data_IF_931077028297
#
_entry.id   IF_931077028297
#
_cell.length_a   1.000
_cell.length_b   1.000
_cell.length_c   1.000
_cell.angle_alpha   90.00
_cell.angle_beta   90.00
_cell.angle_gamma   90.00
#
_symmetry.space_group_name_H-M   'P 1'
#
loop_
_entity.id
_entity.type
_entity.pdbx_description
1 polymer ?
#
# COMPACT_ATOMS: atom_id res chain seq x y z
N UNK A 1 -10.72 6.82 -19.80
CA UNK A 1 -11.67 5.68 -19.30
C UNK A 1 -11.63 6.23 -18.01
N UNK A 2 -12.13 6.89 -16.80
CA UNK A 2 -12.40 7.32 -15.95
C UNK A 2 -12.21 6.52 -15.01
N UNK A 3 -11.83 7.29 -13.82
CA UNK A 3 -11.69 6.04 -12.65
C UNK A 3 -12.82 5.10 -12.23
N UNK A 4 -14.02 5.82 -11.46
CA UNK A 4 -15.30 5.47 -12.27
C UNK A 4 -15.62 4.39 -13.05
N UNK A 5 -15.34 4.46 -14.42
CA UNK A 5 -15.79 3.35 -15.38
C UNK A 5 -14.63 2.31 -14.84
N UNK A 6 -13.63 2.12 -14.66
CA UNK A 6 -12.75 0.94 -14.60
C UNK A 6 -13.48 0.50 -13.41
N UNK A 7 -13.74 0.73 -12.37
CA UNK A 7 -14.50 0.18 -10.65
C UNK A 7 -15.46 -0.15 -11.42
N UNK A 8 -16.49 0.30 -12.32
CA UNK A 8 -17.75 0.10 -12.71
C UNK A 8 -17.90 -1.34 -13.75
N UNK A 9 -16.69 -1.41 -14.29
CA UNK A 9 -16.77 -2.55 -15.32
C UNK A 9 -15.74 -3.76 -14.60
N UNK A 10 -15.21 -3.22 -13.48
CA UNK A 10 -14.32 -4.41 -12.82
C UNK A 10 -15.92 -4.91 -11.67
N UNK A 11 -16.65 -4.36 -11.36
CA UNK A 11 -17.77 -4.84 -10.29
C UNK A 11 -18.79 -5.93 -11.91
N UNK A 12 -18.90 -5.38 -12.82
CA UNK A 12 -19.52 -6.10 -14.06
C UNK A 12 -18.88 -7.34 -13.99
N UNK A 13 -18.04 -7.49 -14.45
CA UNK A 13 -16.57 -8.38 -14.81
C UNK A 13 -16.61 -9.45 -14.15
N UNK A 14 -16.32 -9.21 -12.47
CA UNK A 14 -16.65 -10.09 -11.20
C UNK A 14 -18.24 -9.90 -10.98
N UNK A 15 -19.24 -9.83 -11.04
CA UNK A 15 -20.43 -10.39 -10.79
C UNK A 15 -20.97 -9.58 -9.03
N UNK A 16 -19.73 -8.86 -9.03
CA UNK A 16 -20.14 -7.99 -7.89
C UNK A 16 -21.28 -6.39 -7.49
N UNK A 17 -22.01 -6.84 -6.76
CA UNK A 17 -22.45 -5.29 -6.85
C UNK A 17 -21.98 -3.85 -5.56
N UNK A 18 -20.57 -4.55 -5.48
CA UNK A 18 -19.81 -3.77 -4.58
C UNK A 18 -18.51 -4.34 -4.27
N UNK A 19 -17.92 -3.61 -3.59
CA UNK A 19 -16.89 -4.02 -3.27
C UNK A 19 -15.98 -3.10 -2.17
N UNK A 20 -15.67 -3.60 -1.23
CA UNK A 20 -15.02 -2.97 0.21
C UNK A 20 -13.49 -3.35 0.18
N UNK A 21 -12.68 -2.25 -0.20
CA UNK A 21 -11.45 -1.82 0.06
C UNK A 21 -10.78 -1.26 1.16
N UNK A 22 -9.47 -1.75 1.47
CA UNK A 22 -9.06 -2.11 3.24
C UNK A 22 -7.71 -1.84 2.77
N UNK A 23 -6.78 -2.55 1.54
CA UNK A 23 -5.73 -2.06 0.98
C UNK A 23 -5.20 -0.83 0.99
N UNK A 24 -3.98 -0.21 2.04
CA UNK A 24 -3.37 1.04 1.89
C UNK A 24 -3.62 1.80 0.42
N UNK A 25 -2.55 0.40 -0.37
CA UNK A 25 -2.25 1.00 -1.51
C UNK A 25 -3.29 0.86 -2.53
N UNK A 26 -4.08 0.05 -2.21
CA UNK A 26 -5.71 0.57 -3.49
C UNK A 26 -6.59 1.11 -2.55
N UNK A 27 -6.49 1.76 -1.50
CA UNK A 27 -7.28 2.80 -0.93
C UNK A 27 -6.80 4.15 -2.00
N UNK A 28 -5.58 4.12 -1.52
CA UNK A 28 -4.46 5.49 -2.42
C UNK A 28 -4.60 5.46 -3.83
N UNK A 29 -4.67 4.26 -4.54
CA UNK A 29 -4.71 4.26 -5.96
C UNK A 29 -5.50 4.78 -6.64
N UNK A 30 -7.05 4.51 -5.86
CA UNK A 30 -8.41 4.36 -6.30
C UNK A 30 -8.52 5.78 -5.94
N UNK A 31 -8.70 5.93 -4.61
CA UNK A 31 -8.90 7.95 -4.25
C UNK A 31 -8.07 8.56 -4.25
N UNK A 32 -7.07 8.43 -4.71
CA UNK A 32 -5.65 9.23 -4.73
C UNK A 32 -5.61 9.67 -2.78
N UNK A 33 -6.17 9.35 -1.98
CA UNK A 33 -6.06 9.68 -0.57
C UNK A 33 -4.48 9.33 -0.30
N UNK A 34 -4.11 10.02 0.26
CA UNK A 34 -2.94 9.82 1.47
C UNK A 34 -2.54 9.56 2.88
N UNK A 35 -3.78 10.16 3.17
CA UNK A 35 -3.91 9.56 4.80
C UNK A 35 -3.92 8.01 4.95
N UNK A 36 -4.00 7.76 6.41
CA UNK A 36 -4.00 6.10 6.90
C UNK A 36 -5.26 5.94 7.09
N UNK A 37 -5.91 4.87 7.70
CA UNK A 37 -6.91 4.84 8.59
C UNK A 37 -8.41 4.83 7.60
N UNK A 38 -8.28 4.32 6.46
CA UNK A 38 -9.33 4.46 5.29
C UNK A 38 -9.69 3.35 4.93
N UNK A 39 -11.03 3.32 4.58
CA UNK A 39 -11.79 2.03 3.51
C UNK A 39 -12.43 2.89 2.42
N UNK A 40 -12.44 1.73 1.55
CA UNK A 40 -13.39 2.26 0.08
C UNK A 40 -14.81 1.66 0.29
N UNK A 41 -15.69 1.99 -0.11
CA UNK A 41 -16.72 1.22 -0.43
C UNK A 41 -17.37 1.25 -1.87
N UNK A 42 -17.50 0.59 -3.10
CA UNK A 42 -17.18 1.58 -4.61
C UNK A 42 -18.43 0.14 -4.54
N UNK A 43 -19.43 1.16 -5.30
CA UNK A 43 -20.54 0.92 -5.98
C UNK A 43 -20.56 1.31 -7.07
N UNK A 44 -21.95 0.60 -8.17
CA UNK A 44 -22.06 0.96 -9.33
C UNK A 44 -22.52 2.45 -9.48
N UNK A 45 -23.13 2.74 -8.64
CA UNK A 45 -23.38 4.74 -8.53
C UNK A 45 -23.11 5.33 -7.75
N UNK A 46 -22.22 5.17 -6.36
CA UNK A 46 -21.80 5.58 -5.43
C UNK A 46 -20.14 5.10 -5.08
N UNK A 47 -19.22 5.82 -5.02
CA UNK A 47 -17.93 5.94 -4.32
C UNK A 47 -17.79 6.32 -2.52
N UNK A 48 -17.09 5.74 -1.70
CA UNK A 48 -17.19 6.07 -0.36
C UNK A 48 -16.04 5.97 -0.29
N UNK A 49 -15.18 6.76 0.35
CA UNK A 49 -13.78 7.08 0.93
C UNK A 49 -15.08 7.13 2.65
N UNK A 50 -14.78 5.83 3.30
CA UNK A 50 -14.77 5.34 5.33
C UNK A 50 -13.87 5.63 5.68
N UNK A 51 -13.61 7.13 6.64
CA UNK A 51 -12.41 7.34 7.28
C UNK A 51 -13.12 8.14 9.12
N UNK A 52 -11.93 8.58 9.81
CA UNK A 52 -12.24 8.46 10.99
C UNK A 52 -12.40 10.19 10.78
N UNK A 53 -12.86 10.94 11.82
CA UNK A 53 -12.59 12.93 12.04
C UNK A 53 -11.40 13.23 11.94
N UNK A 54 -10.19 12.25 12.06
CA UNK A 54 -8.81 12.76 12.33
C UNK A 54 -8.60 13.63 10.57
N UNK A 55 -9.60 12.77 9.83
CA UNK A 55 -8.73 12.70 7.78
C UNK A 55 -10.27 12.89 7.45
N UNK A 56 -11.11 13.27 8.03
CA UNK A 56 -12.41 13.55 6.86
C UNK A 56 -11.68 15.38 6.14
N UNK A 57 -11.48 15.90 6.74
CA UNK A 57 -11.03 16.97 5.81
C UNK A 57 -9.40 16.72 4.89
N UNK A 58 -9.11 16.00 5.19
CA UNK A 58 -7.86 15.80 4.27
C UNK A 58 -8.85 15.39 2.77
N UNK A 59 -9.48 14.26 3.56
CA UNK A 59 -9.91 13.13 2.28
C UNK A 59 -11.14 13.74 1.64
N UNK A 60 -12.07 15.06 1.95
CA UNK A 60 -12.78 15.65 0.99
C UNK A 60 -11.79 16.53 0.15
N UNK A 61 -10.64 17.31 0.47
CA UNK A 61 -9.95 18.07 -0.14
C UNK A 61 -8.84 16.96 -1.38
N UNK A 62 -8.22 15.67 -1.02
CA UNK A 62 -7.87 14.68 -2.14
C UNK A 62 -8.77 14.12 -2.67
N UNK A 63 -9.74 13.33 -2.59
CA UNK A 63 -10.63 12.48 -2.81
C UNK A 63 -11.95 13.18 -3.45
N UNK A 64 -11.67 13.90 -4.31
CA UNK A 64 -12.72 14.88 -4.44
C UNK A 64 -14.38 14.27 -5.44
N UNK A 65 -13.85 12.60 -5.94
CA UNK A 65 -15.04 12.53 -6.73
C UNK A 65 -15.50 11.65 -5.74
N UNK A 66 -15.33 11.17 -4.01
CA UNK A 66 -15.62 10.30 -3.25
C UNK A 66 -16.17 11.03 -2.67
N UNK A 67 -17.88 10.60 -2.02
CA UNK A 67 -18.51 10.96 -0.60
C UNK A 67 -17.97 10.10 0.40
N UNK A 68 -17.27 11.29 1.64
CA UNK A 68 -16.72 11.16 2.66
C UNK A 68 -17.62 10.86 3.24
N UNK A 69 -17.14 9.74 4.41
CA UNK A 69 -17.94 9.36 5.83
C UNK A 69 -17.27 9.29 6.92
N UNK A 70 -17.02 9.51 8.26
CA UNK A 70 -17.19 9.44 9.00
C UNK A 70 -17.61 8.00 9.46
N UNK A 71 -17.01 7.30 9.93
CA UNK A 71 -17.43 6.21 10.10
C UNK A 71 -17.44 5.58 11.74
N UNK A 72 -17.01 6.70 12.86
CA UNK A 72 -16.90 7.16 14.14
C UNK A 72 -17.06 5.51 14.78
N UNK A 73 -16.22 5.21 14.86
CA UNK A 73 -15.63 3.51 15.05
C UNK A 73 -16.65 2.72 14.45
N UNK A 74 -17.53 2.71 14.08
CA UNK A 74 -18.87 1.76 14.23
C UNK A 74 -18.86 1.60 12.21
N UNK A 75 -17.48 1.16 11.75
CA UNK A 75 -17.46 0.62 10.39
C UNK A 75 -18.43 -0.17 9.78
N UNK A 76 -18.67 -1.03 10.63
CA UNK A 76 -19.38 -2.33 10.06
C UNK A 76 -20.54 -2.15 10.05
N UNK A 77 -21.32 -0.75 10.89
CA UNK A 77 -22.70 -0.54 10.74
C UNK A 77 -22.49 0.42 9.55
N UNK A 78 -21.96 1.06 9.54
CA UNK A 78 -21.93 2.19 8.35
C UNK A 78 -22.50 1.32 6.75
N UNK A 79 -21.14 0.30 6.91
CA UNK A 79 -20.78 -0.23 5.65
C UNK A 79 -22.16 -0.39 5.10
N UNK A 80 -22.86 -1.51 6.15
CA UNK A 80 -23.97 -2.78 6.11
C UNK A 80 -25.11 -1.36 6.12
N UNK A 81 -25.32 0.35 6.51
CA UNK A 81 -26.24 1.01 5.91
C UNK A 81 -26.52 1.36 4.91
N UNK A 82 -25.35 1.42 4.15
CA UNK A 82 -25.00 1.97 2.93
C UNK A 82 -25.20 0.58 2.05
N UNK A 83 -24.89 -0.06 2.48
CA UNK A 83 -25.15 -1.77 1.58
C UNK A 83 -26.63 -2.01 1.80
N UNK A 84 -27.14 -1.56 2.43
CA UNK A 84 -29.02 -1.79 2.34
C UNK A 84 -29.23 -0.45 1.57
N UNK A 85 -29.15 0.90 1.54
CA UNK A 85 -29.31 1.76 0.86
C UNK A 85 -29.32 1.15 -1.29
N UNK A 86 -28.25 0.67 -1.31
CA UNK A 86 -27.97 0.51 -2.77
C UNK A 86 -28.49 -1.37 -2.80
N UNK A 87 -28.97 -1.59 -2.07
CA UNK A 87 -29.46 -3.34 -2.13
C UNK A 87 -28.40 -4.15 -2.18
N UNK A 88 -27.29 -3.93 -1.72
CA UNK A 88 -26.35 -5.05 -2.02
C UNK A 88 -26.48 -6.20 -1.76
N UNK A 89 -26.29 -7.18 -2.86
CA UNK A 89 -25.99 -8.52 -2.40
C UNK A 89 -24.72 -9.69 -2.20
N UNK A 90 -24.18 -9.03 -2.97
CA UNK A 90 -22.79 -9.56 -3.26
C UNK A 90 -21.48 -8.53 -2.86
N UNK A 91 -20.92 -8.77 -2.14
CA UNK A 91 -19.76 -7.47 -1.92
C UNK A 91 -18.15 -8.48 -2.15
N UNK A 92 -17.43 -7.71 -3.05
CA UNK A 92 -16.15 -8.01 -3.45
C UNK A 92 -15.52 -7.52 -1.75
N UNK A 93 -14.45 -8.47 -1.32
CA UNK A 93 -13.65 -8.10 -0.09
C UNK A 93 -11.79 -8.95 -1.11
N UNK A 94 -10.89 -7.82 -0.30
CA UNK A 94 -9.38 -8.76 -0.31
C UNK A 94 -8.93 -9.42 0.60
N UNK A 95 -8.08 -9.92 0.21
CA UNK A 95 -7.14 -11.22 0.45
C UNK A 95 -6.94 -10.95 2.06
N UNK A 96 -6.41 -9.54 2.97
CA UNK A 96 -6.47 -8.81 3.64
C UNK A 96 -8.06 -8.90 4.54
N UNK A 97 -8.70 -8.75 4.03
CA UNK A 97 -10.15 -9.08 4.85
C UNK A 97 -9.74 -10.00 6.01
N UNK A 98 -10.14 -10.11 7.36
CA UNK A 98 -9.54 -10.64 8.46
C UNK A 98 -10.89 -11.73 8.47
N UNK A 99 -11.20 -12.77 9.54
CA UNK A 99 -12.39 -13.39 10.01
C UNK A 99 -12.71 -12.71 10.89
N UNK A 100 -11.92 -11.78 11.75
CA UNK A 100 -12.66 -11.03 12.71
C UNK A 100 -13.82 -10.04 11.92
N UNK A 101 -13.49 -9.03 11.05
CA UNK A 101 -13.98 -8.10 10.25
C UNK A 101 -14.58 -8.82 9.22
N UNK A 102 -14.89 -9.83 8.84
CA UNK A 102 -15.92 -11.00 8.31
C UNK A 102 -17.18 -11.60 9.30
N UNK A 103 -16.62 -11.52 10.58
CA UNK A 103 -17.56 -11.54 12.06
C UNK A 103 -18.53 -10.56 12.12
N UNK A 104 -17.75 -9.09 12.29
CA UNK A 104 -18.50 -7.63 12.64
C UNK A 104 -19.26 -7.70 11.57
N UNK A 105 -18.91 -7.72 10.27
CA UNK A 105 -19.90 -7.57 8.65
C UNK A 105 -20.83 -8.37 8.87
N UNK A 106 -20.65 -9.97 9.06
CA UNK A 106 -21.85 -10.46 8.76
C UNK A 106 -22.95 -10.42 9.97
N UNK A 107 -22.73 -9.75 11.45
CA UNK A 107 -23.53 -9.47 12.11
C UNK A 107 -24.43 -8.54 11.69
N UNK A 108 -24.11 -7.76 11.09
CA UNK A 108 -24.85 -6.46 10.29
C UNK A 108 -25.35 -6.55 9.09
N UNK A 109 -24.92 -7.62 8.56
CA UNK A 109 -25.15 -7.57 7.02
C UNK A 109 -25.57 -9.50 6.57
N UNK A 110 -26.10 -10.10 7.01
CA UNK A 110 -26.31 -11.29 7.36
C UNK A 110 -26.70 -11.96 6.22
N UNK A 111 -27.23 -11.51 5.07
CA UNK A 111 -27.67 -12.23 4.00
C UNK A 111 -26.58 -11.04 3.05
N UNK A 112 -25.30 -10.79 2.89
CA UNK A 112 -25.21 -10.31 1.48
C UNK A 112 -23.45 -11.63 1.79
N UNK A 113 -23.84 -11.78 0.18
CA UNK A 113 -22.43 -12.98 0.10
C UNK A 113 -20.96 -12.48 -0.22
N UNK A 114 -20.05 -12.42 0.88
CA UNK A 114 -18.75 -12.09 0.78
C UNK A 114 -18.27 -12.69 -0.57
N UNK A 115 -17.54 -12.25 -1.37
CA UNK A 115 -16.45 -12.94 -2.53
C UNK A 115 -15.00 -12.29 -2.17
N UNK A 116 -13.90 -13.38 -2.74
CA UNK A 116 -12.93 -13.00 -2.45
C UNK A 116 -12.47 -11.86 -4.30
N UNK A 117 -12.15 -11.24 -3.86
CA UNK A 117 -11.71 -9.89 -5.18
C UNK A 117 -10.62 -9.68 -5.38
N UNK A 118 -9.82 -9.42 -6.64
CA UNK A 118 -8.44 -9.17 -7.07
C UNK A 118 -8.56 -7.59 -7.59
N UNK A 119 -8.87 -6.97 -6.67
CA UNK A 119 -8.98 -5.34 -7.33
C UNK A 119 -7.18 -4.94 -7.75
N UNK A 120 -6.50 -5.65 -7.04
CA UNK A 120 -5.21 -5.05 -7.69
C UNK A 120 -4.84 -5.46 -8.64
N UNK A 121 -5.12 -6.54 -9.60
CA UNK A 121 -5.57 -6.21 -11.47
C UNK A 121 -5.66 -4.58 -11.65
N UNK A 122 -6.34 -3.76 -11.16
CA UNK A 122 -6.21 -2.56 -11.59
C UNK A 122 -4.94 -1.86 -11.61
N UNK A 123 -4.39 -2.24 -10.48
CA UNK A 123 -2.86 -1.45 -10.71
C UNK A 123 -1.93 -2.04 -11.70
N UNK A 124 -1.83 -3.30 -12.02
CA UNK A 124 -1.00 -4.17 -12.79
C UNK A 124 -0.56 -3.19 -14.06
N UNK A 125 -1.70 -2.51 -15.00
CA UNK A 125 -1.09 -1.49 -15.80
C UNK A 125 -0.80 -0.09 -15.78
N UNK A 126 0.46 0.21 -15.40
CA UNK A 126 0.76 1.77 -14.54
C UNK A 126 0.54 2.36 -15.84
N UNK A 127 0.09 4.00 -15.37
CA UNK A 127 -0.07 4.97 -16.26
C UNK A 127 1.11 5.73 -16.09
N UNK A 128 1.25 7.06 -17.40
CA UNK A 128 2.24 7.18 -17.74
C UNK A 128 3.14 8.16 -15.90
N UNK A 129 2.02 8.79 -15.62
CA UNK A 129 2.51 9.46 -14.27
C UNK A 129 3.11 8.40 -13.18
N UNK A 130 2.44 6.93 -13.13
CA UNK A 130 2.98 6.10 -12.01
C UNK A 130 4.64 5.52 -12.70
N UNK A 131 4.19 5.37 -13.78
CA UNK A 131 5.79 4.94 -14.68
C UNK A 131 7.26 6.02 -14.07
N UNK A 132 6.30 7.65 -14.25
CA UNK A 132 7.67 8.40 -13.45
C UNK A 132 7.60 8.06 -12.34
N UNK A 133 6.97 8.03 -11.70
CA UNK A 133 6.80 7.88 -9.92
C UNK A 133 8.07 6.60 -10.07
N UNK A 134 7.72 5.66 -10.39
CA UNK A 134 8.67 4.43 -10.46
C UNK A 134 10.24 4.58 -10.82
N UNK A 135 10.48 5.42 -11.99
CA UNK A 135 11.34 6.00 -12.46
C UNK A 135 12.34 6.83 -11.42
N UNK A 136 11.74 7.32 -10.77
CA UNK A 136 12.39 8.50 -9.78
C UNK A 136 12.44 7.58 -8.58
N UNK A 137 11.53 6.66 -8.19
CA UNK A 137 12.24 5.77 -7.15
C UNK A 137 13.22 4.72 -7.28
N UNK A 138 13.52 4.57 -8.40
CA UNK A 138 14.92 3.65 -9.19
C UNK A 138 15.85 4.99 -9.05
N UNK A 139 15.67 6.07 -9.47
CA UNK A 139 16.73 6.70 -9.38
C UNK A 139 17.57 7.71 -8.38
N UNK A 140 16.22 7.44 -7.05
CA UNK A 140 16.36 7.68 -5.56
C UNK A 140 17.61 6.78 -5.37
N UNK A 141 17.03 4.89 -5.63
CA UNK A 141 17.29 4.22 -5.42
C UNK A 141 19.26 4.13 -5.60
N UNK A 142 19.20 4.36 -6.73
CA UNK A 142 20.60 3.99 -7.65
C UNK A 142 22.07 5.30 -6.71
N UNK A 143 21.32 6.48 -6.85
CA UNK A 143 21.73 7.70 -6.26
C UNK A 143 22.50 6.98 -4.56
N UNK A 144 21.40 6.77 -3.76
CA UNK A 144 21.56 6.01 -2.46
C UNK A 144 22.95 5.25 -2.35
N UNK A 145 22.94 4.18 -3.62
CA UNK A 145 23.81 2.77 -3.99
C UNK A 145 25.12 3.80 -4.06
N UNK A 146 24.80 4.49 -5.09
CA UNK A 146 26.32 5.43 -4.98
C UNK A 146 26.89 6.11 -4.65
N UNK A 147 26.08 6.57 -3.54
CA UNK A 147 26.65 7.61 -2.16
C UNK A 147 27.39 6.36 -1.23
N UNK A 148 26.86 5.23 -0.98
CA UNK A 148 26.90 4.20 0.14
C UNK A 148 27.93 3.79 -0.31
N UNK A 149 28.96 3.87 -1.88
CA UNK A 149 29.90 2.60 -2.34
C UNK A 149 31.19 3.16 -1.76
N UNK A 150 31.47 4.50 -1.34
CA UNK A 150 32.81 4.69 -0.90
C UNK A 150 32.98 4.16 0.42
N UNK A 151 31.80 3.73 1.18
CA UNK A 151 31.71 3.70 2.76
C UNK A 151 32.28 2.02 3.19
N UNK A 152 32.15 1.25 2.18
CA UNK A 152 32.52 -0.35 1.57
C UNK A 152 33.42 -0.33 1.92
N UNK A 153 33.80 -1.11 3.55
CA UNK A 153 35.41 -1.58 3.96
C UNK A 153 35.27 -2.46 5.03
N UNK A 154 36.38 -3.41 4.63
CA UNK A 154 36.67 -4.32 6.22
C UNK A 154 36.74 -2.79 7.47
N UNK A 155 35.88 -3.68 8.27
CA UNK A 155 35.54 -2.66 9.69
C UNK A 155 34.70 -1.76 9.90
N UNK A 156 33.88 -2.12 8.77
CA UNK A 156 32.79 -1.66 9.10
C UNK A 156 31.52 -2.28 9.27
N UNK A 157 30.37 -2.21 10.28
CA UNK A 157 29.01 -2.76 9.70
C UNK A 157 28.43 -3.40 9.42
N UNK A 158 27.40 -4.02 8.95
CA UNK A 158 26.29 -4.13 8.18
C UNK A 158 24.71 -2.99 8.67
N UNK A 159 25.19 -3.08 9.78
CA UNK A 159 23.69 -1.98 9.85
C UNK A 159 24.60 -0.32 9.88
N UNK A 160 25.63 -0.19 10.46
CA UNK A 160 26.26 1.15 9.19
C UNK A 160 25.89 1.57 8.29
N UNK A 161 26.71 0.42 7.46
CA UNK A 161 26.20 0.68 5.71
C UNK A 161 24.96 0.87 5.52
N UNK A 162 23.93 0.12 6.12
CA UNK A 162 22.53 0.28 6.13
C UNK A 162 21.79 1.74 6.42
N UNK A 163 22.58 2.38 7.03
CA UNK A 163 22.18 3.44 8.04
C UNK A 163 22.17 4.38 6.96
N UNK A 164 24.03 4.53 6.40
CA UNK A 164 24.34 5.08 5.02
C UNK A 164 23.74 5.17 4.14
N UNK A 165 23.23 4.47 3.51
CA UNK A 165 22.25 3.79 2.54
C UNK A 165 20.82 4.78 2.51
N UNK A 166 19.93 4.39 3.79
CA UNK A 166 18.76 4.77 3.58
C UNK A 166 18.90 6.45 4.18
N UNK A 167 19.90 6.76 4.61
CA UNK A 167 20.26 8.19 5.15
C UNK A 167 20.28 8.99 3.74
N UNK A 168 21.18 8.58 3.04
CA UNK A 168 21.58 8.76 1.30
C UNK A 168 19.86 9.02 0.40
N UNK A 169 18.98 7.75 0.42
CA UNK A 169 17.99 7.72 -0.26
C UNK A 169 17.09 9.01 0.14
N UNK A 170 16.89 9.27 1.64
CA UNK A 170 16.24 10.31 2.81
C UNK A 170 16.53 11.47 1.81
N UNK A 171 17.78 11.90 1.50
CA UNK A 171 18.84 12.68 0.79
C UNK A 171 18.18 13.27 -0.75
N UNK A 172 17.99 12.50 -1.04
CA UNK A 172 17.60 11.96 -2.57
C UNK A 172 16.12 12.44 -2.76
N UNK A 173 15.51 12.30 -1.61
CA UNK A 173 13.91 12.41 -1.71
C UNK A 173 12.90 11.57 -1.66
N UNK A 174 13.52 10.06 -0.59
CA UNK A 174 12.69 9.26 -0.93
C UNK A 174 12.21 9.36 0.48
N UNK A 175 10.36 9.31 0.47
CA UNK A 175 9.34 9.34 1.76
C UNK A 175 9.86 7.91 3.20
N UNK A 176 11.00 7.14 2.40
CA UNK A 176 11.13 6.00 2.97
C UNK A 176 11.78 4.78 2.80
N UNK A 177 11.92 3.87 3.18
CA UNK A 177 12.46 2.03 2.61
C UNK A 177 11.16 2.03 2.35
N UNK A 178 11.31 0.82 1.33
CA UNK A 178 9.69 0.00 0.60
C UNK A 178 10.09 -1.36 1.30
N UNK A 179 10.64 -1.67 1.88
CA UNK A 179 10.89 -2.72 2.82
C UNK A 179 12.13 -2.95 3.54
N UNK A 180 12.68 -3.69 4.37
CA UNK A 180 13.61 -3.41 5.26
C UNK A 180 14.91 -4.09 4.59
N UNK A 181 15.37 -3.08 4.45
CA UNK A 181 17.10 -2.97 3.56
C UNK A 181 17.78 -4.07 4.49
N UNK A 182 18.05 -5.01 3.48
CA UNK A 182 19.07 -5.87 3.38
C UNK A 182 20.61 -5.27 3.28
N UNK A 183 21.31 -5.82 3.94
CA UNK A 183 22.91 -6.01 3.87
C UNK A 183 23.45 -6.99 4.54
N UNK A 184 23.65 -7.65 4.20
CA UNK A 184 24.42 -9.45 4.08
C UNK A 184 25.94 -9.15 3.67
N UNK A 185 26.74 -9.68 5.17
CA UNK A 185 28.04 -9.91 4.47
C UNK A 185 28.58 -11.28 4.68
N UNK A 186 29.58 -11.83 4.15
CA UNK A 186 30.15 -13.28 3.40
C UNK A 186 29.29 -14.39 3.83
N UNK A 187 29.41 -15.10 4.99
CA UNK A 187 28.10 -16.39 5.36
C UNK A 187 26.66 -15.39 5.01
N UNK A 188 26.71 -14.77 5.72
CA UNK A 188 25.21 -14.27 6.31
C UNK A 188 24.78 -13.75 4.66
N UNK A 189 25.41 -13.62 3.59
CA UNK A 189 25.66 -13.28 2.45
C UNK A 189 24.38 -14.27 1.09
N UNK A 190 24.01 -15.26 2.20
CA UNK A 190 23.35 -16.44 1.87
C UNK A 190 21.85 -16.88 2.47
N UNK A 191 21.95 -15.45 3.36
CA UNK A 191 20.20 -15.58 3.67
C UNK A 191 19.08 -15.05 3.02
N UNK A 192 18.42 -15.06 2.22
CA UNK A 192 17.09 -14.62 1.27
C UNK A 192 17.03 -13.35 2.12
N UNK A 193 16.21 -13.10 3.65
CA UNK A 193 16.12 -12.08 4.28
C UNK A 193 17.02 -11.99 5.31
N UNK A 194 18.36 -11.27 5.14
CA UNK A 194 19.61 -10.95 5.91
C UNK A 194 19.73 -9.72 6.29
N UNK A 195 18.56 -9.23 7.19
CA UNK A 195 18.70 -7.75 7.78
C UNK A 195 19.73 -7.75 8.44
N UNK A 196 20.50 -6.38 8.04
CA UNK A 196 21.54 -5.76 8.54
C UNK A 196 21.73 -5.71 10.21
N UNK A 197 23.29 -6.62 10.50
CA UNK A 197 22.74 -6.72 11.65
C UNK A 197 24.86 -5.70 11.95
N UNK A 198 25.22 -6.46 13.65
CA UNK A 198 26.55 -5.49 13.96
C UNK A 198 27.53 -6.33 13.23
N UNK A 199 27.82 -7.13 12.74
CA UNK A 199 28.60 -8.03 11.91
C UNK A 199 29.48 -6.77 11.27
N UNK A 200 30.74 -7.44 11.54
CA UNK A 200 31.42 -6.38 10.98
C UNK A 200 31.83 -6.88 9.50
N UNK A 201 32.57 -6.21 8.35
CA UNK A 201 32.52 -6.86 7.13
C UNK A 201 34.25 -6.90 7.52
N UNK A 202 34.80 -7.74 6.58
CA UNK A 202 36.05 -8.78 6.45
C UNK A 202 36.29 -8.32 4.69
N UNK A 203 37.60 -8.41 4.68
CA UNK A 203 38.41 -8.51 3.41
C UNK A 203 37.94 -10.38 2.58
N UNK A 204 37.31 -9.61 1.48
CA UNK A 204 36.89 -10.78 0.96
C UNK A 204 35.52 -11.16 1.13
N UNK A 205 34.84 -10.81 2.01
CA UNK A 205 33.15 -10.83 2.01
C UNK A 205 32.60 -10.75 0.91
N UNK A 206 31.71 -11.44 0.23
CA UNK A 206 30.82 -11.06 -0.30
C UNK A 206 29.27 -10.31 0.36
N UNK A 207 29.03 -9.29 -0.38
CA UNK A 207 28.36 -8.17 0.33
C UNK A 207 26.97 -8.13 -0.42
N UNK A 208 25.85 -8.52 -0.17
CA UNK A 208 24.68 -8.67 -0.50
C UNK A 208 23.73 -7.40 0.15
N UNK A 209 23.38 -6.58 -0.72
CA UNK A 209 22.15 -5.64 -0.96
C UNK A 209 20.83 -5.70 -1.40
N UNK A 210 19.99 -5.43 -0.70
CA UNK A 210 18.83 -5.58 -0.98
C UNK A 210 17.64 -4.21 -0.43
N UNK A 211 16.94 -3.26 -1.66
CA UNK A 211 16.56 -2.04 -0.51
C UNK A 211 15.91 -1.80 -1.72
N UNK A 212 15.06 -0.54 -1.47
CA UNK A 212 14.62 0.31 -2.47
C UNK A 212 13.93 1.50 -1.70
N UNK A 213 13.60 2.75 -2.32
CA UNK A 213 13.18 3.94 -2.13
C UNK A 213 11.33 3.87 -2.41
N UNK A 214 10.84 4.78 -1.64
CA UNK A 214 9.48 5.06 -1.97
C UNK A 214 9.05 6.54 -2.25
N UNK A 215 8.99 6.88 -3.43
CA UNK A 215 8.48 8.32 -4.30
C UNK A 215 7.05 8.38 -4.51
N UNK A 216 6.57 9.04 -3.73
CA UNK A 216 4.77 9.47 -3.82
C UNK A 216 3.89 8.19 -3.62
N UNK A 217 4.62 7.98 -2.71
CA UNK A 217 3.33 6.41 -2.19
C UNK A 217 4.23 4.98 -3.03
#
# INVERSE_FOLDING_TARGET
MTEKMKIIDFLRENQLDAIFVQKDENCRYLSKFTGSDSYLLLTKEELYLLTDSRYTEQARKEAADYTVVDYKGHLAEIVAKLAGEYHIKTMGVETVFSYQMYLSFHEYMPNIEFRFSQIDRLRQIKSEEEIFCIKEACRISDAGFKATLPFIRAGITEARLRTILECAMLEEGSEGKSFDTIVASGERSAYPHGVATGKVLEDGDLLTFDFGAIYKG
#
